data_IF_426706362345
#
_entry.id   IF_426706362345
#
_cell.length_a   1.000
_cell.length_b   1.000
_cell.length_c   1.000
_cell.angle_alpha   90.00
_cell.angle_beta   90.00
_cell.angle_gamma   90.00
#
_symmetry.space_group_name_H-M   'P 1'
#
loop_
_entity.id
_entity.type
_entity.pdbx_description
1 polymer ?
#
# COMPACT_ATOMS: atom_id res chain seq x y z
N UNK A 1 -12.25 5.29 -15.69
CA UNK A 1 -12.08 6.33 -14.19
C UNK A 1 -12.99 6.51 -13.47
N UNK A 2 -14.10 6.26 -13.26
CA UNK A 2 -15.13 5.99 -12.47
C UNK A 2 -16.09 5.21 -13.01
N UNK A 3 -16.89 4.26 -12.03
CA UNK A 3 -17.39 2.73 -13.07
C UNK A 3 -17.92 2.27 -12.05
N UNK A 4 -18.95 1.20 -12.22
CA UNK A 4 -19.41 0.37 -11.26
C UNK A 4 -18.79 -1.39 -12.12
N UNK A 5 -17.95 -2.39 -11.40
CA UNK A 5 -17.87 -3.39 -12.26
C UNK A 5 -18.79 -4.75 -11.92
N UNK A 6 -19.45 -5.19 -13.12
CA UNK A 6 -20.37 -6.03 -13.26
C UNK A 6 -20.01 -7.16 -13.74
N UNK A 7 -19.65 -8.24 -12.69
CA UNK A 7 -19.08 -9.54 -12.89
C UNK A 7 -19.34 -10.53 -13.97
N UNK A 8 -21.17 -9.88 -13.44
CA UNK A 8 -21.86 -11.64 -14.08
C UNK A 8 -21.79 -11.09 -15.55
N UNK A 9 -21.40 -9.73 -15.99
CA UNK A 9 -22.04 -9.10 -17.30
C UNK A 9 -20.61 -8.98 -18.41
N UNK A 10 -19.15 -9.23 -17.54
CA UNK A 10 -18.37 -8.64 -17.84
C UNK A 10 -17.80 -7.30 -18.66
N UNK A 11 -19.00 -6.37 -17.76
CA UNK A 11 -18.98 -4.88 -18.59
C UNK A 11 -18.71 -4.06 -17.31
N UNK A 12 -18.27 -2.78 -17.59
CA UNK A 12 -18.17 -1.42 -16.46
C UNK A 12 -19.58 -0.42 -16.61
N UNK A 13 -20.47 -0.88 -15.94
CA UNK A 13 -21.77 -0.09 -15.86
C UNK A 13 -21.02 1.49 -15.37
N UNK A 14 -21.77 2.46 -16.02
CA UNK A 14 -21.39 3.71 -15.67
C UNK A 14 -19.79 3.85 -15.59
N UNK A 15 -19.35 3.98 -17.09
CA UNK A 15 -17.85 4.09 -17.00
C UNK A 15 -17.81 5.90 -17.65
N UNK A 16 -16.78 6.27 -16.98
CA UNK A 16 -16.29 7.52 -17.41
C UNK A 16 -14.83 7.45 -17.29
N UNK A 17 -14.57 6.88 -18.62
CA UNK A 17 -12.89 6.73 -18.48
C UNK A 17 -12.55 7.53 -19.71
N UNK A 18 -11.12 7.82 -19.75
CA UNK A 18 -10.18 8.48 -20.78
C UNK A 18 -9.69 7.67 -21.19
N UNK A 19 -9.99 8.02 -22.97
CA UNK A 19 -9.63 6.81 -23.80
C UNK A 19 -7.83 7.03 -23.50
N UNK A 20 -7.18 5.62 -24.41
CA UNK A 20 -5.83 5.43 -24.22
C UNK A 20 -4.78 5.99 -23.17
N UNK A 21 -5.32 6.65 -21.92
CA UNK A 21 -4.45 6.64 -20.34
C UNK A 21 -3.82 5.58 -20.27
N UNK A 22 -4.55 4.13 -20.15
CA UNK A 22 -3.38 3.10 -20.01
C UNK A 22 -2.69 2.21 -20.69
N UNK A 23 -2.70 2.73 -21.77
CA UNK A 23 -2.32 2.59 -22.77
C UNK A 23 -0.39 3.48 -22.95
N UNK A 24 -0.51 4.62 -22.56
CA UNK A 24 0.36 5.47 -22.11
C UNK A 24 0.87 4.66 -20.66
N UNK A 25 0.37 4.72 -19.90
CA UNK A 25 1.06 4.35 -18.51
C UNK A 25 1.66 3.00 -18.52
N UNK A 26 1.53 2.10 -19.57
CA UNK A 26 1.90 0.68 -19.46
C UNK A 26 3.06 0.75 -20.42
N UNK A 27 2.61 1.36 -21.18
CA UNK A 27 3.80 1.03 -22.56
C UNK A 27 5.00 2.34 -22.94
N UNK A 28 4.61 3.54 -22.46
CA UNK A 28 4.97 4.29 -22.21
C UNK A 28 5.01 4.88 -24.00
N UNK A 29 3.77 4.69 -25.28
CA UNK A 29 3.61 4.96 -25.72
C UNK A 29 2.62 6.52 -25.94
N UNK A 30 3.68 7.44 -26.71
CA UNK A 30 2.24 8.76 -27.33
C UNK A 30 1.47 8.51 -27.94
N UNK A 31 1.15 7.42 -28.65
CA UNK A 31 0.65 7.18 -29.67
C UNK A 31 -0.80 6.55 -29.33
N UNK A 32 -0.94 6.13 -27.89
CA UNK A 32 -1.93 5.58 -27.22
C UNK A 32 -2.56 4.07 -27.81
N UNK A 33 -1.60 3.55 -28.81
CA UNK A 33 -2.32 2.72 -29.57
C UNK A 33 -1.94 1.36 -29.34
N UNK A 34 -1.05 0.97 -28.49
CA UNK A 34 -1.29 -0.58 -28.13
C UNK A 34 -2.43 -1.11 -26.78
N UNK A 35 -3.11 -2.23 -27.35
CA UNK A 35 -4.10 -2.72 -26.77
C UNK A 35 -3.34 -3.28 -25.31
N UNK A 36 -4.06 -2.86 -24.44
CA UNK A 36 -3.98 -3.53 -22.96
C UNK A 36 -4.80 -5.02 -23.21
N UNK A 37 -3.99 -5.78 -22.98
CA UNK A 37 -4.61 -7.10 -22.44
C UNK A 37 -6.03 -7.21 -21.44
N UNK A 38 -7.30 -7.27 -22.01
CA UNK A 38 -8.27 -7.16 -21.44
C UNK A 38 -8.89 -8.70 -20.29
N UNK A 39 -9.26 -8.38 -19.02
CA UNK A 39 -9.45 -9.36 -18.41
C UNK A 39 -10.50 -10.81 -19.26
N UNK A 40 -11.29 -10.27 -20.25
CA UNK A 40 -11.86 -11.36 -20.45
C UNK A 40 -11.15 -12.32 -22.04
N UNK A 41 -9.96 -12.14 -21.74
CA UNK A 41 -8.89 -12.90 -21.95
C UNK A 41 -8.46 -14.02 -21.44
N UNK A 42 -8.54 -14.26 -20.12
CA UNK A 42 -8.22 -15.15 -18.87
C UNK A 42 -9.18 -16.05 -18.95
N UNK A 43 -8.55 -17.10 -18.64
CA UNK A 43 -10.25 -17.99 -18.40
C UNK A 43 -10.80 -17.64 -16.73
N UNK A 44 -12.31 -18.11 -16.64
CA UNK A 44 -13.18 -16.97 -15.62
C UNK A 44 -12.41 -17.83 -14.02
N UNK A 45 -11.94 -18.93 -13.99
CA UNK A 45 -10.93 -19.89 -13.05
C UNK A 45 -10.20 -18.85 -12.32
N UNK A 46 -9.36 -18.31 -13.13
CA UNK A 46 -8.09 -17.61 -12.93
C UNK A 46 -7.91 -16.06 -12.78
N UNK A 47 -9.22 -15.49 -12.39
CA UNK A 47 -10.03 -14.26 -12.11
C UNK A 47 -9.47 -13.75 -10.90
N UNK A 48 -9.37 -13.02 -10.13
CA UNK A 48 -9.24 -12.36 -8.73
C UNK A 48 -10.72 -12.02 -8.62
N UNK A 49 -11.47 -11.91 -7.50
CA UNK A 49 -12.38 -11.27 -6.89
C UNK A 49 -12.06 -9.44 -7.48
N UNK A 50 -13.18 -9.28 -8.48
CA UNK A 50 -12.97 -8.17 -9.03
C UNK A 50 -13.43 -6.54 -8.39
N UNK A 51 -14.46 -7.13 -7.55
CA UNK A 51 -14.89 -5.74 -6.77
C UNK A 51 -14.74 -5.70 -5.90
N UNK A 52 -13.78 -6.38 -5.12
CA UNK A 52 -12.89 -6.19 -3.80
C UNK A 52 -11.82 -5.35 -4.11
N UNK A 53 -10.78 -6.03 -5.43
CA UNK A 53 -9.53 -5.74 -5.69
C UNK A 53 -9.63 -3.95 -7.03
N UNK A 54 -10.62 -3.80 -7.49
CA UNK A 54 -11.51 -2.58 -7.99
C UNK A 54 -11.40 -1.24 -7.12
N UNK A 55 -12.22 -1.63 -5.72
CA UNK A 55 -12.37 -0.50 -4.64
C UNK A 55 -11.54 -0.50 -3.63
N UNK A 56 -10.58 -1.59 -4.02
CA UNK A 56 -9.49 -1.39 -2.88
C UNK A 56 -8.43 -0.37 -3.37
N UNK A 57 -8.22 -0.64 -4.93
CA UNK A 57 -7.12 0.67 -5.69
C UNK A 57 -7.60 1.62 -6.01
N UNK A 58 -9.32 1.79 -5.69
CA UNK A 58 -9.70 2.90 -5.63
C UNK A 58 -9.49 4.01 -4.42
N UNK A 59 -10.04 3.12 -3.38
CA UNK A 59 -9.89 3.88 -1.89
C UNK A 59 -8.45 4.19 -1.86
N UNK A 60 -7.49 3.79 -1.70
CA UNK A 60 -6.29 3.86 -2.10
C UNK A 60 -5.38 4.89 -3.13
N UNK A 61 -5.73 5.04 -4.18
CA UNK A 61 -5.35 6.12 -5.18
C UNK A 61 -6.21 7.56 -4.51
N UNK A 62 -7.43 7.22 -4.52
CA UNK A 62 -8.18 8.40 -3.98
C UNK A 62 -8.10 8.94 -2.65
N UNK A 63 -7.43 8.32 -1.50
CA UNK A 63 -6.91 8.94 -0.47
C UNK A 63 -5.77 9.38 -1.15
N UNK A 64 -4.93 9.01 -1.66
CA UNK A 64 -3.78 9.09 -1.99
C UNK A 64 -3.44 10.68 -2.24
N UNK A 65 -4.24 11.07 -3.51
CA UNK A 65 -4.51 11.85 -4.11
C UNK A 65 -5.21 12.97 -3.59
N UNK A 66 -6.29 12.87 -2.67
CA UNK A 66 -6.38 13.57 -1.68
C UNK A 66 -5.23 14.07 -0.34
N UNK A 67 -4.50 13.55 0.43
CA UNK A 67 -3.38 13.51 0.74
C UNK A 67 -2.68 14.39 0.20
N UNK A 68 -1.83 14.19 -1.55
CA UNK A 68 -1.52 15.20 -2.35
C UNK A 68 -1.92 16.47 -2.17
N UNK A 69 -3.14 17.10 -2.55
CA UNK A 69 -3.63 17.73 -2.59
C UNK A 69 -3.75 18.72 -1.27
N UNK A 70 -3.73 18.33 0.02
CA UNK A 70 -4.06 18.50 1.36
C UNK A 70 -2.50 19.08 1.54
N UNK A 71 -1.00 18.25 1.11
CA UNK A 71 0.26 18.90 1.16
C UNK A 71 0.38 20.08 0.24
N UNK A 72 -0.04 19.88 -0.63
CA UNK A 72 -0.01 21.08 -2.05
C UNK A 72 -0.48 22.62 -1.18
N UNK A 73 -1.33 22.19 -0.34
CA UNK A 73 -2.63 23.01 -0.14
C UNK A 73 -1.56 23.88 0.98
N UNK A 74 -0.88 22.92 2.06
CA UNK A 74 -0.16 22.90 3.56
C UNK A 74 1.07 24.05 2.82
N UNK A 75 1.31 23.85 1.74
CA UNK A 75 2.60 23.87 0.83
C UNK A 75 2.43 25.68 0.39
N UNK A 76 1.47 25.56 0.15
CA UNK A 76 0.62 26.91 -0.64
C UNK A 76 0.27 27.84 0.39
N UNK A 77 -0.05 27.46 1.83
CA UNK A 77 -0.45 28.46 3.00
C UNK A 77 0.62 28.77 3.73
N UNK A 78 1.75 27.84 4.23
CA UNK A 78 2.64 28.03 4.68
C UNK A 78 3.77 29.16 3.81
N UNK A 79 3.46 29.37 2.53
CA UNK A 79 4.77 29.82 2.05
C UNK A 79 3.75 31.47 1.91
N UNK A 80 2.19 31.50 1.71
CA UNK A 80 1.73 33.10 2.34
C UNK A 80 1.65 33.06 3.52
N UNK A 81 2.34 32.43 4.58
CA UNK A 81 2.48 32.37 5.81
C UNK A 81 1.22 32.62 6.69
N UNK A 82 0.16 32.40 6.08
CA UNK A 82 -1.40 32.19 6.59
C UNK A 82 -2.07 30.58 7.32
N UNK A 83 -0.89 29.64 6.89
CA UNK A 83 -1.34 28.13 7.70
C UNK A 83 -2.14 28.00 8.74
N UNK A 84 -1.81 28.89 9.78
CA UNK A 84 -2.02 28.95 11.20
C UNK A 84 -3.66 29.07 11.44
N UNK A 85 -3.92 30.01 10.38
CA UNK A 85 -5.07 30.63 10.31
C UNK A 85 -6.39 29.72 9.69
N UNK A 86 -5.47 28.19 8.90
CA UNK A 86 -6.77 27.49 8.08
C UNK A 86 -6.93 26.64 8.96
N UNK A 87 -7.73 26.60 10.50
CA UNK A 87 -7.95 25.53 11.24
C UNK A 87 -8.24 24.08 10.05
N UNK A 88 -9.35 24.12 9.57
CA UNK A 88 -9.83 22.80 8.95
C UNK A 88 -8.61 22.01 7.98
N UNK A 89 -7.34 23.01 7.47
CA UNK A 89 -6.60 22.08 6.75
C UNK A 89 -5.59 21.51 7.69
N UNK A 90 -5.37 21.88 8.90
CA UNK A 90 -4.95 21.77 10.12
C UNK A 90 -5.25 20.61 10.55
N UNK A 91 -6.55 20.67 10.97
CA UNK A 91 -7.49 19.26 11.22
C UNK A 91 -7.21 18.05 10.30
N UNK A 92 -7.41 18.60 8.98
CA UNK A 92 -7.76 17.57 7.71
C UNK A 92 -6.11 16.66 7.88
N UNK A 93 -5.10 17.37 8.53
CA UNK A 93 -3.39 16.57 8.43
C UNK A 93 -3.42 15.68 9.66
N UNK A 94 -4.58 16.00 10.66
CA UNK A 94 -4.68 15.20 12.16
C UNK A 94 -5.06 14.06 11.76
N UNK A 95 -6.64 14.34 10.85
CA UNK A 95 -7.07 13.03 10.93
C UNK A 95 -6.69 12.58 9.87
N UNK A 96 -5.42 13.00 8.89
CA UNK A 96 -4.83 12.48 7.94
C UNK A 96 -4.10 11.22 8.26
N UNK A 97 -3.95 10.89 9.38
CA UNK A 97 -2.72 9.45 10.18
C UNK A 97 -3.57 8.40 9.67
N UNK A 98 -4.93 8.64 10.39
CA UNK A 98 -6.14 7.73 10.03
C UNK A 98 -6.48 6.89 8.37
N UNK A 99 -6.42 8.30 7.55
CA UNK A 99 -6.37 8.38 6.48
C UNK A 99 -5.28 7.14 5.90
N UNK A 100 -3.78 7.43 6.13
CA UNK A 100 -2.86 7.14 5.40
C UNK A 100 -3.19 5.52 5.95
N UNK A 101 -3.21 5.08 7.17
CA UNK A 101 -4.00 4.04 7.60
C UNK A 101 -4.20 3.02 6.96
N UNK A 102 -5.49 3.49 6.37
CA UNK A 102 -6.67 2.85 5.88
C UNK A 102 -6.49 2.59 4.41
N UNK A 103 -5.19 3.81 3.48
CA UNK A 103 -4.84 3.72 2.36
C UNK A 103 -4.12 2.64 2.46
N UNK A 104 -3.05 2.21 3.50
CA UNK A 104 -2.15 1.27 3.44
C UNK A 104 -2.68 -0.13 3.32
N UNK A 105 -3.90 -0.21 4.18
CA UNK A 105 -4.64 -1.57 4.31
C UNK A 105 -5.41 -1.58 3.01
N UNK A 106 -5.79 -0.70 2.42
CA UNK A 106 -6.69 -0.66 1.09
C UNK A 106 -5.81 -1.63 0.07
N UNK A 107 -4.31 -1.20 0.07
CA UNK A 107 -3.17 -1.07 -0.99
C UNK A 107 -2.78 -2.49 -0.80
N UNK A 108 -3.00 -2.87 0.24
CA UNK A 108 -1.97 -4.41 1.00
C UNK A 108 -3.69 -5.02 0.19
N UNK A 109 -4.85 -5.06 0.88
CA UNK A 109 -6.12 -5.65 0.32
C UNK A 109 -6.35 -5.99 -1.45
N UNK A 110 -6.16 -4.56 -2.18
CA UNK A 110 -6.15 -4.45 -3.77
C UNK A 110 -4.40 -5.15 -4.02
N UNK A 111 -3.36 -5.57 -3.45
CA UNK A 111 -2.39 -6.54 -3.64
C UNK A 111 -2.62 -7.90 -3.57
N UNK A 112 -3.16 -8.00 -2.68
CA UNK A 112 -2.97 -9.48 -2.00
C UNK A 112 -4.18 -10.17 -2.93
N UNK A 113 -5.72 -9.48 -2.66
CA UNK A 113 -7.01 -10.43 -3.49
C UNK A 113 -6.58 -9.77 -4.85
N UNK A 114 -5.84 -9.49 -5.22
CA UNK A 114 -5.44 -9.06 -7.02
C UNK A 114 -4.80 -10.42 -7.32
N UNK A 115 -3.69 -10.81 -6.29
CA UNK A 115 -3.43 -12.22 -7.15
C UNK A 115 -4.23 -13.31 -6.97
N UNK A 116 -5.21 -13.40 -6.09
CA UNK A 116 -5.82 -14.68 -6.36
C UNK A 116 -6.55 -15.03 -7.76
N UNK A 117 -6.14 -16.38 -8.18
CA UNK A 117 -5.79 -17.35 -7.10
C UNK A 117 -4.66 -17.75 -7.07
N UNK A 118 -4.22 -17.43 -7.04
CA UNK A 118 -2.18 -17.67 -7.08
C UNK A 118 -1.30 -17.37 -6.14
N UNK A 119 -0.22 -17.95 -5.59
CA UNK A 119 0.77 -17.86 -4.96
C UNK A 119 1.54 -17.43 -5.66
N UNK A 120 1.92 -18.25 -6.26
CA UNK A 120 3.11 -17.60 -7.17
C UNK A 120 2.09 -17.87 -8.64
N UNK A 121 2.56 -16.91 -9.43
CA UNK A 121 1.73 -16.52 -10.41
C UNK A 121 2.74 -17.35 -11.75
N UNK A 122 1.84 -18.26 -12.75
CA UNK A 122 2.32 -18.92 -13.86
C UNK A 122 3.34 -17.74 -14.61
N UNK A 123 4.19 -18.16 -15.36
CA UNK A 123 4.41 -17.27 -16.68
C UNK A 123 3.33 -17.60 -17.76
N UNK A 124 3.14 -17.17 -18.37
CA UNK A 124 2.12 -17.05 -19.82
C UNK A 124 3.42 -17.63 -20.83
N UNK A 125 2.66 -18.63 -21.44
CA UNK A 125 3.44 -19.10 -22.36
C UNK A 125 3.02 -18.38 -23.70
N UNK A 126 4.64 -17.73 -24.23
CA UNK A 126 4.74 -17.44 -25.66
C UNK A 126 5.23 -18.38 -27.23
N UNK A 127 4.78 -18.06 -28.05
CA UNK A 127 4.94 -18.36 -29.05
C UNK A 127 6.66 -19.02 -29.59
N UNK A 128 6.93 -19.67 -30.32
CA UNK A 128 8.59 -20.19 -30.49
C UNK A 128 9.11 -18.92 -30.47
N UNK A 129 8.57 -17.74 -31.55
CA UNK A 129 9.02 -16.70 -31.84
C UNK A 129 9.24 -15.50 -31.23
N UNK A 130 8.74 -15.74 -29.95
CA UNK A 130 8.72 -15.18 -28.58
C UNK A 130 8.06 -13.40 -29.19
N UNK A 131 6.95 -13.47 -30.27
CA UNK A 131 6.30 -12.38 -30.70
C UNK A 131 4.90 -12.37 -30.26
N UNK A 132 4.36 -13.07 -29.71
CA UNK A 132 2.65 -12.81 -29.80
C UNK A 132 2.80 -14.71 -28.26
N UNK A 133 1.50 -13.83 -27.60
CA UNK A 133 1.63 -15.52 -26.71
C UNK A 133 0.44 -16.43 -27.42
N UNK A 134 0.54 -17.50 -26.43
CA UNK A 134 -0.31 -18.68 -27.40
C UNK A 134 -1.71 -18.50 -26.74
N UNK A 135 -2.09 -18.81 -27.37
CA UNK A 135 -4.01 -19.39 -27.54
C UNK A 135 -4.12 -20.21 -27.48
N UNK A 136 -4.93 -21.29 -26.39
CA UNK A 136 -5.22 -22.37 -26.64
C UNK A 136 -6.53 -22.74 -27.74
N UNK A 137 -6.78 -23.78 -27.61
CA UNK A 137 -8.14 -24.43 -28.59
C UNK A 137 -9.51 -23.59 -28.21
N UNK A 138 -9.66 -23.53 -26.92
CA UNK A 138 -10.32 -22.57 -25.62
C UNK A 138 -10.31 -21.25 -25.89
N UNK A 139 -9.74 -20.58 -26.86
CA UNK A 139 -9.91 -18.92 -27.21
C UNK A 139 -8.83 -18.50 -25.82
N UNK A 140 -8.87 -18.95 -24.56
CA UNK A 140 -7.66 -18.50 -23.59
C UNK A 140 -6.28 -18.54 -24.07
N UNK A 141 -5.48 -17.56 -22.99
CA UNK A 141 -4.36 -17.32 -22.94
C UNK A 141 -3.80 -18.68 -22.09
N UNK A 142 -2.61 -19.31 -22.22
CA UNK A 142 -2.19 -20.44 -21.82
C UNK A 142 -1.24 -19.90 -20.74
N UNK A 143 -1.42 -20.51 -19.30
CA UNK A 143 -0.04 -20.49 -18.72
C UNK A 143 1.03 -21.76 -18.45
N UNK A 144 1.97 -21.59 -18.26
CA UNK A 144 2.68 -22.84 -17.72
C UNK A 144 2.83 -23.30 -16.30
N UNK A 145 1.44 -24.30 -16.23
CA UNK A 145 1.14 -24.49 -14.40
C UNK A 145 1.99 -25.08 -14.17
N UNK A 146 3.61 -25.62 -14.70
CA UNK A 146 4.37 -26.52 -14.06
C UNK A 146 5.38 -25.46 -13.34
N UNK A 147 5.18 -24.18 -13.18
CA UNK A 147 6.05 -23.00 -12.98
C UNK A 147 4.79 -22.46 -11.43
N UNK A 148 3.60 -22.78 -11.94
CA UNK A 148 2.95 -21.84 -11.02
C UNK A 148 2.58 -22.79 -9.72
N UNK A 149 1.91 -22.08 -8.46
CA UNK A 149 1.50 -22.45 -7.39
C UNK A 149 0.21 -21.99 -6.99
N UNK A 150 -0.93 -22.62 -7.05
CA UNK A 150 -2.13 -22.33 -6.90
C UNK A 150 -2.66 -21.96 -5.35
N UNK A 151 -3.32 -21.48 -4.78
CA UNK A 151 -3.44 -21.14 -3.40
C UNK A 151 -4.43 -22.32 -2.71
N UNK A 152 -5.09 -23.18 -3.62
CA UNK A 152 -6.00 -24.11 -3.06
C UNK A 152 -4.47 -25.43 -2.59
N UNK A 153 -3.44 -24.99 -3.79
CA UNK A 153 -2.63 -26.28 -3.29
C UNK A 153 -1.08 -26.31 -1.94
N UNK A 154 -1.46 -24.93 -1.60
CA UNK A 154 -0.34 -24.48 -0.86
C UNK A 154 -1.26 -24.50 1.05
N UNK A 155 -1.86 -25.31 0.90
CA UNK A 155 -1.95 -25.43 2.17
C UNK A 155 -1.30 -26.64 3.04
N UNK A 156 -1.25 -26.93 3.93
CA UNK A 156 -0.74 -27.97 4.42
C UNK A 156 -1.47 -29.12 5.07
N UNK A 157 -1.51 -30.35 4.78
CA UNK A 157 -2.20 -31.76 4.29
C UNK A 157 -2.24 -32.10 5.94
N UNK A 158 -1.10 -31.48 6.49
CA UNK A 158 -1.08 -31.90 7.84
C UNK A 158 -2.18 -31.48 9.24
N UNK A 159 -2.73 -29.99 9.07
CA UNK A 159 -2.96 -29.32 10.40
C UNK A 159 -4.42 -29.46 9.47
N UNK A 160 -5.86 -30.04 10.91
CA UNK A 160 -6.98 -29.99 11.06
C UNK A 160 -7.58 -28.33 10.76
N UNK A 161 -8.68 -27.80 9.92
CA UNK A 161 -9.60 -26.98 10.20
C UNK A 161 -9.53 -26.45 11.60
N UNK A 162 -9.98 -27.35 12.51
CA UNK A 162 -10.03 -27.05 14.28
C UNK A 162 -8.87 -26.53 14.72
N UNK A 163 -7.30 -27.27 14.45
CA UNK A 163 -6.57 -26.40 14.84
C UNK A 163 -5.55 -25.27 14.31
N UNK A 164 -6.78 -24.94 12.95
CA UNK A 164 -6.39 -23.86 12.58
C UNK A 164 -7.05 -22.59 13.27
N UNK A 165 -8.76 -22.86 13.12
CA UNK A 165 -9.14 -21.83 13.50
C UNK A 165 -8.64 -22.05 15.27
N UNK A 166 -8.46 -23.05 15.94
CA UNK A 166 -7.78 -22.86 17.22
C UNK A 166 -6.44 -21.55 17.56
N UNK A 167 -5.82 -21.71 16.60
CA UNK A 167 -4.77 -20.72 16.62
C UNK A 167 -5.05 -19.45 16.17
N UNK A 168 -5.68 -19.72 14.97
CA UNK A 168 -6.79 -18.14 14.86
C UNK A 168 -7.21 -17.15 15.77
N UNK A 169 -7.93 -17.96 16.85
CA UNK A 169 -8.41 -17.53 17.90
C UNK A 169 -7.33 -17.40 19.04
N UNK A 170 -6.00 -18.16 19.31
CA UNK A 170 -5.20 -17.94 20.22
C UNK A 170 -4.65 -16.35 19.50
N UNK A 171 -3.96 -16.17 18.27
CA UNK A 171 -3.51 -15.18 17.73
C UNK A 171 -4.28 -13.74 18.20
N UNK A 172 -5.58 -13.82 17.69
CA UNK A 172 -6.35 -13.02 17.63
C UNK A 172 -6.77 -12.03 19.02
N UNK A 173 -6.67 -13.13 20.05
CA UNK A 173 -6.86 -12.74 21.54
C UNK A 173 -5.18 -12.20 21.54
N UNK A 174 -4.51 -12.56 21.08
CA UNK A 174 -2.73 -12.32 21.73
C UNK A 174 -2.91 -10.89 21.01
N UNK A 175 -2.97 -10.79 19.88
CA UNK A 175 -3.29 -9.15 18.87
C UNK A 175 -4.20 -8.30 19.75
N UNK A 176 -5.46 -8.30 19.91
CA UNK A 176 -6.53 -7.61 20.82
C UNK A 176 -5.38 -7.47 22.52
N UNK A 177 -5.28 -8.16 23.07
CA UNK A 177 -4.30 -8.03 24.15
C UNK A 177 -3.11 -6.91 24.05
N UNK A 178 -2.39 -7.81 22.99
CA UNK A 178 -1.17 -6.08 22.11
C UNK A 178 -1.60 -5.33 22.36
N UNK A 179 -2.75 -5.01 21.48
CA UNK A 179 -3.88 -3.52 20.80
C UNK A 179 -3.89 -2.94 22.24
N UNK A 180 -4.90 -3.48 23.34
CA UNK A 180 -5.01 -2.77 24.37
C UNK A 180 -3.95 -2.47 25.24
N UNK A 181 -2.61 -3.52 25.07
CA UNK A 181 -1.54 -2.39 26.16
C UNK A 181 -1.03 -1.55 25.25
N UNK A 182 -0.75 -1.09 24.34
CA UNK A 182 -0.14 -0.68 23.10
C UNK A 182 -1.11 0.80 23.45
N UNK A 183 -2.75 0.90 23.15
CA UNK A 183 -3.66 2.13 24.08
C UNK A 183 -2.97 2.38 25.26
N UNK A 184 -3.18 2.08 26.11
CA UNK A 184 -2.81 2.26 27.50
C UNK A 184 -1.85 2.84 27.53
N UNK A 185 -0.58 2.22 26.68
CA UNK A 185 0.85 3.15 26.63
C UNK A 185 0.95 3.82 25.98
N UNK A 186 0.32 4.62 25.02
CA UNK A 186 -0.13 5.49 24.13
C UNK A 186 -0.76 6.43 24.73
N UNK A 187 -1.72 6.13 25.48
CA UNK A 187 -2.33 7.54 26.66
C UNK A 187 -1.58 7.81 27.55
N UNK A 188 -0.53 6.76 28.39
CA UNK A 188 -0.14 6.91 29.13
C UNK A 188 1.20 7.96 29.11
N UNK A 189 1.58 7.88 27.58
CA UNK A 189 2.87 8.54 27.68
C UNK A 189 1.89 9.73 26.92
N UNK A 190 0.99 10.03 25.93
CA UNK A 190 0.33 11.41 26.06
C UNK A 190 0.26 12.60 27.05
N UNK A 191 -0.76 11.66 28.18
CA UNK A 191 -0.39 12.55 29.44
C UNK A 191 0.84 13.02 30.00
N UNK A 192 2.05 11.97 30.23
CA UNK A 192 3.14 12.37 30.49
C UNK A 192 3.55 14.28 30.05
N UNK A 193 3.19 14.21 28.50
CA UNK A 193 3.51 15.05 27.92
C UNK A 193 5.10 14.95 27.58
N UNK A 194 5.55 15.70 26.82
CA UNK A 194 7.10 15.87 26.47
C UNK A 194 7.78 16.13 27.62
N UNK A 195 8.77 15.12 28.11
CA UNK A 195 9.94 16.06 29.12
C UNK A 195 10.43 17.52 28.75
N UNK A 196 10.36 18.30 29.79
CA UNK A 196 10.84 19.48 29.80
C UNK A 196 12.55 19.43 29.25
N UNK A 197 12.26 20.21 27.60
CA UNK A 197 14.03 20.32 27.28
C UNK A 197 14.19 21.36 28.23
N UNK A 198 14.95 20.94 28.60
CA UNK A 198 16.33 21.67 29.58
C UNK A 198 16.73 22.93 28.31
N UNK A 199 16.85 23.69 28.31
CA UNK A 199 17.59 24.55 27.12
C UNK A 199 18.69 24.74 28.15
N UNK A 200 20.10 24.44 27.77
CA UNK A 200 21.10 24.44 28.52
C UNK A 200 21.78 26.01 28.19
N UNK A 201 21.34 26.43 29.17
CA UNK A 201 21.81 28.40 29.78
C UNK A 201 22.75 28.72 28.78
N UNK A 202 22.23 29.42 28.29
CA UNK A 202 22.89 30.34 26.99
C UNK A 202 24.09 31.04 28.35
N UNK A 203 25.17 30.00 28.46
CA UNK A 203 26.13 30.09 29.63
C UNK A 203 27.31 29.51 28.88
N UNK A 204 28.50 30.08 28.13
CA UNK A 204 29.41 30.14 28.04
C UNK A 204 29.99 29.45 26.70
N UNK A 205 30.11 30.23 25.44
CA UNK A 205 30.77 29.95 24.35
C UNK A 205 32.29 28.90 24.18
N UNK A 206 32.28 28.78 25.55
CA UNK A 206 33.15 27.59 25.72
C UNK A 206 32.42 26.23 25.95
N UNK A 207 31.74 26.07 26.18
CA UNK A 207 30.83 24.88 26.28
C UNK A 207 30.69 23.90 24.89
N UNK A 208 30.91 24.15 23.85
CA UNK A 208 30.75 23.62 22.15
C UNK A 208 32.53 23.20 22.08
N UNK A 209 33.54 24.37 22.68
CA UNK A 209 34.29 24.38 22.47
C UNK A 209 35.36 23.17 23.41
N UNK A 210 34.75 23.16 24.68
CA UNK A 210 35.45 21.75 25.70
C UNK A 210 34.57 20.41 25.39
N UNK A 211 33.17 20.88 24.96
CA UNK A 211 33.13 19.29 24.21
C UNK A 211 33.79 18.67 22.88
N UNK A 212 34.54 19.41 21.98
CA UNK A 212 34.96 19.48 21.04
C UNK A 212 36.45 19.06 21.47
N UNK A 213 36.96 19.84 22.05
CA UNK A 213 38.03 19.51 22.96
C UNK A 213 38.25 18.21 23.44
N UNK A 214 37.67 17.72 24.61
CA UNK A 214 37.73 16.44 25.27
C UNK A 214 37.14 15.46 24.51
N UNK A 215 36.73 15.61 23.05
CA UNK A 215 36.11 14.22 22.07
C UNK A 215 38.02 13.81 21.39
N UNK A 216 38.53 15.13 21.33
CA UNK A 216 39.97 15.30 20.34
C UNK A 216 40.66 15.02 21.33
N UNK A 217 41.04 14.88 22.65
CA UNK A 217 42.18 13.80 24.24
C UNK A 217 41.36 13.37 23.87
N UNK A 218 40.22 12.72 24.01
CA UNK A 218 39.59 10.77 24.43
C UNK A 218 40.29 9.77 23.19
N UNK A 219 40.95 10.64 22.02
CA UNK A 219 41.36 9.90 20.76
C UNK A 219 42.57 9.89 20.43
N UNK A 220 43.18 10.76 21.20
CA UNK A 220 44.81 10.84 21.52
C UNK A 220 45.23 10.33 22.20
N UNK A 221 44.41 9.40 23.39
CA UNK A 221 45.20 9.03 24.53
C UNK A 221 45.01 7.05 23.94
N UNK A 222 44.25 7.12 22.97
CA UNK A 222 43.87 5.46 22.65
C UNK A 222 44.48 5.11 21.46
N UNK A 223 45.41 5.71 20.52
CA UNK A 223 46.39 5.36 19.95
C UNK A 223 48.10 5.46 20.25
#
# INVERSE_FOLDING_TARGET
MIGWPNAEKERIDFDISIPGGLSFMVFDDLTFSKPVVGLDRFRPEDRPPLLLSYLSWRVMVGIGVLMIAACALGIYYNWRKTLPEKRWLLWSLVVGIVFVMASNQAGWIGAEVGRQPWIVHPPVIWNEDGTDLVVGEDGFYQYDEAVGLRTVHAVSPSVNAAEATTSLILFLVLYLSLAAVWIMVLDSKIRKGPEEYVIPEQGDEHGVKKASAARQHARLDNA
#
